data_IF_915722576049
#
_entry.id   IF_915722576049
#
_cell.length_a   1.000
_cell.length_b   1.000
_cell.length_c   1.000
_cell.angle_alpha   90.00
_cell.angle_beta   90.00
_cell.angle_gamma   90.00
#
_symmetry.space_group_name_H-M   'P 1'
#
loop_
_entity.id
_entity.type
_entity.pdbx_description
1 polymer ?
#
# COMPACT_ATOMS: atom_id res chain seq x y z
N UNK A 1 14.55 82.94 16.46
CA UNK A 1 15.55 81.42 15.98
C UNK A 1 14.81 80.13 16.01
N UNK A 2 13.88 79.55 14.93
CA UNK A 2 13.16 79.00 15.22
C UNK A 2 13.75 77.23 14.58
N UNK A 3 14.10 76.57 15.47
CA UNK A 3 14.86 75.09 14.91
C UNK A 3 13.59 74.06 14.67
N UNK A 4 14.09 73.82 13.64
CA UNK A 4 12.71 72.77 12.86
C UNK A 4 13.37 71.03 12.97
N UNK A 5 12.67 70.73 14.24
CA UNK A 5 12.48 68.94 14.30
C UNK A 5 12.47 68.18 12.90
N UNK A 6 13.10 67.86 12.19
CA UNK A 6 12.79 66.58 11.69
C UNK A 6 12.41 65.28 12.42
N UNK A 7 11.51 64.54 11.99
CA UNK A 7 11.09 63.11 12.41
C UNK A 7 11.16 62.82 11.26
N UNK A 8 11.91 61.50 11.30
CA UNK A 8 12.20 60.63 10.26
C UNK A 8 11.82 59.38 11.12
N UNK A 9 10.81 59.12 9.79
CA UNK A 9 9.54 57.91 9.90
C UNK A 9 10.67 57.02 9.11
N UNK A 10 11.23 56.16 9.83
CA UNK A 10 11.81 54.54 9.55
C UNK A 10 10.34 53.54 9.25
N UNK A 11 10.11 53.31 8.13
CA UNK A 11 9.05 52.65 8.18
C UNK A 11 9.76 51.39 7.43
N UNK A 12 9.73 50.11 8.62
CA UNK A 12 10.39 48.71 8.65
C UNK A 12 9.00 48.56 7.54
N UNK A 13 9.43 47.91 6.40
CA UNK A 13 9.29 46.98 5.83
C UNK A 13 9.45 45.17 6.52
N UNK A 14 8.41 44.70 6.97
CA UNK A 14 8.77 43.29 7.71
C UNK A 14 8.30 42.49 6.21
N UNK A 15 9.41 42.01 5.34
CA UNK A 15 9.57 40.78 4.58
C UNK A 15 9.10 39.75 5.56
N UNK A 16 8.28 39.39 5.56
CA UNK A 16 7.01 37.66 5.79
C UNK A 16 7.54 37.40 4.66
N UNK A 17 8.77 36.51 4.67
CA UNK A 17 8.99 35.21 4.20
C UNK A 17 8.24 34.66 4.35
N UNK A 18 6.83 33.84 4.16
CA UNK A 18 5.93 32.72 3.68
C UNK A 18 7.05 31.96 2.94
N UNK A 19 7.94 31.13 3.68
CA UNK A 19 8.34 29.47 3.05
C UNK A 19 6.78 28.76 3.42
N UNK A 20 5.73 28.68 2.89
CA UNK A 20 5.02 28.39 2.53
C UNK A 20 5.83 27.08 2.02
N UNK A 21 6.68 26.30 3.15
CA UNK A 21 6.72 24.91 2.10
C UNK A 21 5.64 23.68 2.44
N UNK A 22 4.83 24.72 1.05
CA UNK A 22 3.47 23.16 0.61
C UNK A 22 4.15 21.93 0.63
N UNK A 23 3.80 20.72 1.27
CA UNK A 23 4.35 19.25 1.48
C UNK A 23 3.88 19.14 0.14
N UNK A 24 5.14 18.39 -0.52
CA UNK A 24 4.77 17.90 -1.95
C UNK A 24 3.64 16.73 -1.79
N UNK A 25 2.63 16.35 -2.40
CA UNK A 25 2.24 15.34 -2.63
C UNK A 25 2.49 14.22 -3.95
N UNK A 26 2.46 12.85 -3.20
CA UNK A 26 2.96 12.00 -4.06
C UNK A 26 2.31 10.34 -3.79
N UNK A 27 2.03 9.74 -4.63
CA UNK A 27 0.77 8.85 -4.79
C UNK A 27 1.45 7.43 -5.79
N UNK A 28 1.82 6.10 -4.86
CA UNK A 28 2.18 4.90 -5.29
C UNK A 28 1.41 4.06 -5.13
N UNK A 29 0.73 3.10 -6.10
CA UNK A 29 0.28 1.58 -5.83
C UNK A 29 0.80 0.46 -6.24
N UNK A 30 0.71 -0.51 -6.04
CA UNK A 30 1.01 -1.57 -6.60
C UNK A 30 -0.48 -2.80 -6.62
N UNK A 31 -0.15 -3.69 -7.59
CA UNK A 31 -1.53 -4.09 -7.93
C UNK A 31 -0.91 -6.48 -7.98
N UNK A 32 1.04 -6.20 -7.33
CA UNK A 32 1.48 -7.23 -7.05
C UNK A 32 2.25 -7.48 -7.72
N UNK A 33 3.45 -8.63 -7.52
CA UNK A 33 4.52 -8.93 -8.34
C UNK A 33 4.66 -10.42 -8.29
N UNK A 34 5.35 -10.49 -9.17
CA UNK A 34 5.31 -12.24 -9.63
C UNK A 34 5.72 -12.58 -10.55
N UNK A 35 5.50 -13.70 -11.47
CA UNK A 35 6.00 -14.36 -12.88
C UNK A 35 4.95 -13.53 -14.02
N UNK A 36 5.09 -12.30 -14.17
CA UNK A 36 4.40 -11.34 -14.61
C UNK A 36 5.23 -11.39 -16.54
N UNK A 37 5.02 -12.18 -17.59
CA UNK A 37 5.47 -12.15 -18.62
C UNK A 37 4.83 -11.36 -19.78
N UNK A 38 5.40 -10.27 -20.27
CA UNK A 38 4.55 -10.02 -21.55
C UNK A 38 3.75 -11.03 -22.54
N UNK A 39 4.83 -12.33 -22.64
CA UNK A 39 4.09 -13.56 -23.36
C UNK A 39 2.78 -14.39 -22.80
N UNK A 40 2.83 -14.47 -21.64
CA UNK A 40 1.81 -15.06 -20.91
C UNK A 40 0.40 -13.99 -20.47
N UNK A 41 0.50 -12.91 -20.74
CA UNK A 41 -1.11 -12.04 -20.58
C UNK A 41 -0.98 -10.92 -22.10
N UNK A 42 -2.27 -11.69 -22.29
CA UNK A 42 -3.35 -11.27 -23.50
C UNK A 42 -3.27 -9.73 -23.70
N UNK A 43 -3.48 -9.31 -24.67
CA UNK A 43 -3.73 -7.93 -25.14
C UNK A 43 -4.66 -7.05 -23.98
N UNK A 44 -5.60 -7.59 -24.09
CA UNK A 44 -7.30 -7.52 -23.92
C UNK A 44 -7.05 -7.68 -21.89
N UNK A 45 -6.17 -8.49 -21.42
CA UNK A 45 -6.25 -8.68 -20.12
C UNK A 45 -5.35 -7.32 -19.40
N UNK A 46 -4.07 -7.59 -20.41
CA UNK A 46 -2.98 -6.60 -20.37
C UNK A 46 -3.93 -4.81 -20.07
N UNK A 47 -4.52 -4.83 -20.96
CA UNK A 47 -5.62 -3.34 -21.12
C UNK A 47 -6.65 -3.37 -19.95
N UNK A 48 -7.15 -4.24 -19.75
CA UNK A 48 -7.78 -4.25 -18.11
C UNK A 48 -7.10 -4.18 -16.87
N UNK A 49 -5.81 -4.77 -16.68
CA UNK A 49 -5.25 -4.31 -15.97
C UNK A 49 -4.54 -2.84 -15.77
N UNK A 50 -4.12 -2.46 -16.36
CA UNK A 50 -3.91 -0.94 -16.65
C UNK A 50 -5.18 0.01 -16.86
N UNK A 51 -5.99 -0.36 -17.16
CA UNK A 51 -7.37 0.93 -17.06
C UNK A 51 -7.91 0.62 -15.57
N UNK A 52 -7.80 -0.34 -14.61
CA UNK A 52 -8.03 -0.46 -13.18
C UNK A 52 -7.06 0.25 -12.20
N UNK A 53 -5.92 0.19 -12.89
CA UNK A 53 -4.98 0.81 -12.10
C UNK A 53 -4.97 2.19 -12.48
N UNK A 54 -5.24 2.72 -13.41
CA UNK A 54 -5.25 4.05 -13.88
C UNK A 54 -6.46 4.25 -13.11
N UNK A 55 -7.99 4.19 -13.39
CA UNK A 55 -9.12 4.18 -12.55
C UNK A 55 -8.63 4.46 -10.95
N UNK A 56 -7.57 3.24 -10.24
CA UNK A 56 -7.30 3.31 -8.62
C UNK A 56 -6.37 4.54 -8.53
N UNK A 57 -5.54 4.60 -9.52
CA UNK A 57 -4.10 5.99 -8.68
C UNK A 57 -5.32 7.30 -9.17
N UNK A 58 -5.95 7.54 -10.45
CA UNK A 58 -6.58 8.71 -10.42
C UNK A 58 -7.33 8.86 -9.47
N UNK A 59 -7.93 8.24 -8.77
CA UNK A 59 -9.11 8.51 -7.52
C UNK A 59 -8.17 9.09 -6.11
N UNK A 60 -6.98 8.16 -6.29
CA UNK A 60 -6.04 8.37 -5.07
C UNK A 60 -5.66 10.07 -5.30
N UNK A 61 -5.37 10.24 -6.24
CA UNK A 61 -4.26 11.13 -6.41
C UNK A 61 -5.36 12.67 -6.17
N UNK A 62 -6.70 12.57 -7.13
CA UNK A 62 -7.52 13.48 -7.31
C UNK A 62 -7.90 14.01 -5.14
N UNK A 63 -8.22 12.87 -4.41
CA UNK A 63 -8.56 13.37 -2.94
C UNK A 63 -7.19 14.29 -2.85
N UNK A 64 -6.35 13.74 -2.63
CA UNK A 64 -4.93 14.29 -2.71
C UNK A 64 -4.67 15.75 -3.25
N UNK A 65 -5.17 15.88 -4.31
CA UNK A 65 -5.22 17.17 -4.83
C UNK A 65 -6.43 18.12 -4.30
N UNK A 66 -7.48 17.48 -3.83
CA UNK A 66 -8.43 18.28 -3.20
C UNK A 66 -8.09 18.24 -1.75
N UNK A 67 -7.08 18.61 -1.10
CA UNK A 67 -6.74 18.40 0.25
C UNK A 67 -7.34 17.48 1.13
N UNK A 68 -7.56 16.08 0.22
CA UNK A 68 -8.08 15.20 1.37
C UNK A 68 -6.90 14.58 2.19
N UNK A 69 -6.94 13.78 3.06
CA UNK A 69 -6.20 12.98 4.03
C UNK A 69 -5.65 11.47 3.00
N UNK A 70 -3.92 11.67 2.96
CA UNK A 70 -3.54 10.67 2.64
C UNK A 70 -4.35 9.23 3.10
N UNK A 71 -4.72 9.12 4.28
CA UNK A 71 -5.53 8.22 5.09
C UNK A 71 -7.03 7.38 3.70
N UNK A 72 -7.72 8.51 3.72
CA UNK A 72 -8.65 8.38 2.89
C UNK A 72 -8.31 8.51 1.30
N UNK A 73 -7.35 8.45 0.92
CA UNK A 73 -7.01 8.49 -0.67
C UNK A 73 -6.22 6.94 -0.77
N UNK A 74 -5.43 6.40 0.79
CA UNK A 74 -5.35 4.84 0.49
C UNK A 74 -6.13 4.20 0.64
N UNK A 75 -7.38 4.21 1.76
CA UNK A 75 -8.58 3.71 1.47
C UNK A 75 -9.09 3.06 0.28
N UNK A 76 -9.87 4.78 -0.41
CA UNK A 76 -10.67 4.62 -1.30
C UNK A 76 -9.76 4.18 -2.75
N UNK A 77 -8.43 3.98 -2.75
CA UNK A 77 -7.28 3.63 -3.84
C UNK A 77 -7.73 1.94 -3.68
N UNK A 78 -7.45 1.45 -2.17
CA UNK A 78 -7.22 -0.11 -2.15
C UNK A 78 -8.54 -0.45 -2.50
N UNK A 79 -9.62 0.40 -2.08
CA UNK A 79 -11.35 -0.65 -1.93
C UNK A 79 -11.25 -0.73 -3.70
N UNK A 80 -11.02 0.08 -4.47
CA UNK A 80 -11.33 0.04 -5.95
C UNK A 80 -10.31 -1.73 -7.02
N UNK A 81 -9.04 -1.29 -5.98
CA UNK A 81 -8.00 -2.86 -6.54
C UNK A 81 -9.43 -3.94 -6.05
N UNK A 82 -9.50 -4.17 -4.51
CA UNK A 82 -10.13 -4.99 -3.72
C UNK A 82 -11.92 -5.83 -4.68
N UNK A 83 -12.09 -4.79 -5.00
CA UNK A 83 -13.33 -4.73 -6.09
C UNK A 83 -13.40 -5.09 -7.29
N UNK A 84 -11.82 -5.37 -7.65
CA UNK A 84 -11.83 -6.05 -9.23
C UNK A 84 -11.49 -7.72 -9.28
N UNK A 85 -11.95 -8.01 -9.95
CA UNK A 85 -11.52 -9.68 -10.43
C UNK A 85 -9.95 -9.95 -10.73
N UNK A 86 -9.22 -8.61 -10.72
CA UNK A 86 -8.17 -8.61 -11.75
C UNK A 86 -6.79 -9.17 -10.48
N UNK A 87 -7.04 -8.50 -8.47
CA UNK A 87 -5.84 -8.76 -8.23
C UNK A 87 -6.43 -9.73 -7.13
N UNK A 88 -5.12 -9.98 -6.36
CA UNK A 88 -5.75 -10.88 -5.51
C UNK A 88 -5.32 -10.17 -4.29
N UNK A 89 -6.96 -9.63 -3.96
CA UNK A 89 -7.18 -8.82 -2.81
C UNK A 89 -9.08 -8.75 -3.19
N UNK A 90 -9.60 -9.16 -1.61
CA UNK A 90 -11.33 -8.92 -2.30
C UNK A 90 -11.77 -9.84 -3.20
N UNK A 91 -12.07 -9.06 -3.97
CA UNK A 91 -13.30 -9.88 -5.22
C UNK A 91 -12.02 -10.28 -6.20
N UNK A 92 -10.84 -10.98 -6.32
CA UNK A 92 -10.37 -11.70 -6.49
C UNK A 92 -9.14 -12.24 -6.29
N UNK A 93 -9.24 -12.60 -4.83
CA UNK A 93 -8.46 -13.58 -3.92
C UNK A 93 -8.64 -14.69 -4.13
N UNK A 94 -7.32 -15.36 -3.68
CA UNK A 94 -6.90 -17.13 -4.12
C UNK A 94 -7.90 -17.68 -3.07
N UNK A 95 -8.36 -19.08 -3.51
CA UNK A 95 -8.38 -19.85 -2.44
C UNK A 95 -7.34 -20.78 -1.54
N UNK A 96 -7.97 -20.65 -0.02
CA UNK A 96 -7.51 -21.93 0.71
C UNK A 96 -7.70 -23.14 0.43
N UNK A 97 -6.94 -23.69 1.15
CA UNK A 97 -7.23 -25.61 0.83
C UNK A 97 -8.68 -25.72 1.20
N UNK A 98 -9.48 -25.54 1.76
CA UNK A 98 -10.22 -25.51 2.22
C UNK A 98 -11.92 -25.57 1.24
N UNK A 99 -11.12 -24.40 -0.19
CA UNK A 99 -12.10 -24.00 -0.86
C UNK A 99 -12.80 -22.49 -0.64
N UNK A 100 -12.05 -22.06 0.29
CA UNK A 100 -12.69 -21.15 0.91
C UNK A 100 -11.94 -19.51 0.72
N UNK A 101 -12.24 -18.38 0.44
CA UNK A 101 -11.93 -17.19 0.49
C UNK A 101 -11.36 -16.66 2.10
N UNK A 102 -10.17 -16.07 2.24
CA UNK A 102 -9.92 -15.53 3.31
C UNK A 102 -9.03 -14.23 3.20
N UNK A 103 -9.17 -13.13 3.68
CA UNK A 103 -8.78 -11.99 3.00
C UNK A 103 -8.11 -11.56 4.35
N UNK A 104 -6.90 -10.45 4.58
CA UNK A 104 -5.91 -10.15 5.29
C UNK A 104 -5.45 -8.52 4.75
N UNK A 105 -5.64 -7.65 5.85
CA UNK A 105 -5.01 -6.05 5.29
C UNK A 105 -4.67 -5.06 6.39
N UNK A 106 -3.72 -4.38 6.26
CA UNK A 106 -3.47 -3.22 7.32
C UNK A 106 -3.70 -2.16 6.57
N UNK A 107 -3.48 -1.00 7.73
CA UNK A 107 -3.19 0.39 7.48
C UNK A 107 -2.19 0.98 8.47
N UNK A 108 -1.29 2.00 7.61
CA UNK A 108 -0.53 2.23 8.97
C UNK A 108 -0.55 4.07 8.58
N UNK A 109 -0.31 4.93 9.78
CA UNK A 109 -0.35 6.41 9.85
C UNK A 109 1.15 6.67 10.52
N UNK A 110 2.19 7.41 9.78
CA UNK A 110 3.11 7.92 9.52
C UNK A 110 3.24 8.83 10.72
N UNK A 111 2.19 9.68 11.04
CA UNK A 111 2.26 10.88 11.99
C UNK A 111 2.33 10.85 13.55
N UNK A 112 1.29 9.47 13.87
CA UNK A 112 1.24 8.94 15.07
C UNK A 112 1.58 7.67 15.37
N UNK A 113 1.73 6.83 14.15
CA UNK A 113 2.38 5.30 14.09
C UNK A 113 0.98 4.54 14.84
N UNK A 114 -0.09 5.26 14.57
CA UNK A 114 -1.35 4.38 14.73
C UNK A 114 -1.37 3.09 13.43
N UNK A 115 -2.18 1.94 13.88
CA UNK A 115 -1.99 1.15 12.97
C UNK A 115 -3.24 0.04 13.46
N UNK A 116 -4.06 -0.13 12.07
CA UNK A 116 -4.93 -1.43 12.01
C UNK A 116 -4.81 -2.22 10.97
N UNK A 117 -4.96 -3.57 11.78
CA UNK A 117 -4.78 -4.78 10.86
C UNK A 117 -6.02 -5.56 11.28
N UNK A 118 -6.62 -6.89 9.49
CA UNK A 118 -7.59 -7.53 10.53
C UNK A 118 -6.95 -9.17 9.08
N UNK A 119 -6.78 -10.41 9.68
CA UNK A 119 -6.60 -11.07 9.34
C UNK A 119 -8.07 -12.47 9.39
N UNK A 120 -7.66 -13.31 8.13
CA UNK A 120 -8.45 -14.57 8.23
C UNK A 120 -9.99 -14.02 8.15
N UNK A 121 -10.34 -12.91 7.56
CA UNK A 121 -11.68 -12.33 6.98
C UNK A 121 -12.60 -12.97 5.88
N UNK A 122 -13.58 -13.73 6.17
CA UNK A 122 -14.21 -14.41 4.96
C UNK A 122 -15.50 -13.85 4.38
N UNK A 123 -15.97 -12.60 5.09
CA UNK A 123 -17.14 -11.79 4.86
C UNK A 123 -17.33 -10.55 4.79
N UNK A 124 -16.06 -9.94 4.41
CA UNK A 124 -15.88 -8.61 4.64
C UNK A 124 -15.47 -8.19 3.00
N UNK A 125 -16.66 -7.05 3.26
CA UNK A 125 -16.25 -7.14 1.76
C UNK A 125 -14.70 -6.19 0.93
N UNK A 126 -14.83 -5.20 1.52
CA UNK A 126 -13.23 -4.17 1.54
C UNK A 126 -12.37 -4.63 3.33
N UNK A 127 -11.48 -5.42 3.18
CA UNK A 127 -10.83 -5.52 4.41
C UNK A 127 -9.82 -4.39 4.59
N UNK A 128 -9.16 -3.54 4.05
CA UNK A 128 -8.48 -2.52 3.93
C UNK A 128 -9.60 -0.97 4.92
N UNK A 129 -11.10 -1.23 4.49
CA UNK A 129 -11.33 -0.42 5.53
C UNK A 129 -12.09 -1.39 6.91
N UNK A 130 -12.14 -2.40 7.15
CA UNK A 130 -11.74 -2.83 8.12
C UNK A 130 -10.81 -2.83 9.26
N UNK A 131 -9.90 -2.87 8.14
CA UNK A 131 -8.22 -1.97 8.93
C UNK A 131 -8.20 -0.89 9.60
N UNK A 132 -8.76 -0.14 8.86
CA UNK A 132 -8.74 1.02 8.46
C UNK A 132 -10.15 1.74 10.08
N UNK A 133 -10.75 0.86 10.32
CA UNK A 133 -12.08 0.74 11.52
C UNK A 133 -11.04 -0.20 12.63
N UNK A 134 -10.39 -0.63 12.50
CA UNK A 134 -9.68 -1.07 13.71
C UNK A 134 -8.65 -0.54 13.94
N UNK A 135 -7.88 0.26 13.18
CA UNK A 135 -6.89 1.94 13.65
C UNK A 135 -7.60 2.89 14.36
N UNK A 136 -9.07 3.16 13.78
CA UNK A 136 -9.52 4.22 14.11
C UNK A 136 -10.38 4.31 15.18
N UNK A 137 -11.06 3.10 15.63
CA UNK A 137 -12.45 2.77 16.49
C UNK A 137 -12.12 1.55 17.36
N UNK A 138 -10.96 1.01 17.56
CA UNK A 138 -10.60 0.03 18.61
C UNK A 138 -9.09 0.49 19.76
N UNK A 139 -9.56 -0.32 20.69
CA UNK A 139 -8.43 -0.25 21.34
C UNK A 139 -6.90 -1.55 20.47
N UNK A 140 -6.87 -1.91 20.31
CA UNK A 140 -6.50 -3.58 19.64
C UNK A 140 -5.96 -2.78 17.97
N UNK A 141 -4.44 -3.49 17.83
CA UNK A 141 -3.73 -2.65 16.37
C UNK A 141 -4.86 -4.35 15.77
N UNK A 142 -4.68 -5.50 16.21
CA UNK A 142 -5.18 -6.21 14.86
C UNK A 142 -6.00 -7.59 15.62
N UNK A 143 -7.03 -7.42 14.17
CA UNK A 143 -8.11 -8.22 14.81
C UNK A 143 -8.15 -9.64 14.04
N UNK A 144 -8.12 -10.70 14.04
CA UNK A 144 -8.38 -12.02 13.66
C UNK A 144 -10.35 -12.92 13.24
N UNK A 145 -9.88 -13.10 12.08
CA UNK A 145 -10.97 -14.36 12.09
C UNK A 145 -12.69 -14.30 12.47
N UNK A 146 -13.27 -15.05 12.95
CA UNK A 146 -14.70 -14.48 13.64
C UNK A 146 -14.53 -12.98 14.40
N UNK A 147 -13.82 -12.89 15.40
CA UNK A 147 -13.74 -11.64 15.90
C UNK A 147 -13.72 -10.28 15.56
N UNK A 148 -12.41 -9.98 14.42
CA UNK A 148 -12.40 -9.06 13.19
C UNK A 148 -14.09 -8.79 12.34
N UNK A 149 -14.94 -10.42 11.44
CA UNK A 149 -15.99 -10.13 11.45
C UNK A 149 -16.74 -9.46 11.90
N UNK A 150 -17.12 -9.99 13.32
CA UNK A 150 -17.87 -9.18 14.51
C UNK A 150 -18.19 -7.91 14.91
N UNK A 151 -16.62 -7.86 14.61
CA UNK A 151 -15.86 -5.46 15.11
C UNK A 151 -16.77 -5.39 13.76
N UNK A 152 -16.47 -6.17 12.32
CA UNK A 152 -17.02 -5.33 11.32
C UNK A 152 -18.32 -4.89 11.02
N UNK A 153 -19.17 -5.79 11.17
CA UNK A 153 -20.25 -5.92 11.89
C UNK A 153 -20.95 -4.87 12.67
N UNK A 154 -20.41 -4.86 13.93
CA UNK A 154 -20.65 -3.45 15.29
C UNK A 154 -20.28 -2.49 14.73
N UNK A 155 -19.40 -1.82 13.55
CA UNK A 155 -19.12 -0.49 12.79
C UNK A 155 -20.31 -0.58 11.09
N UNK A 156 -20.75 -1.29 11.06
CA UNK A 156 -21.84 -1.14 9.79
C UNK A 156 -21.38 -1.07 8.70
N UNK A 157 -19.97 -2.54 8.51
CA UNK A 157 -19.30 -2.35 7.17
C UNK A 157 -20.11 -3.21 6.70
N UNK A 158 -20.18 -3.26 5.04
CA UNK A 158 -20.26 -4.10 3.93
C UNK A 158 -19.70 -5.84 4.15
N UNK A 159 -21.10 -6.10 4.51
CA UNK A 159 -20.97 -7.93 4.59
C UNK A 159 -21.11 -8.24 3.33
N UNK A 160 -20.62 -9.34 2.67
CA UNK A 160 -21.05 -10.48 2.01
C UNK A 160 -20.94 -11.95 1.82
N UNK A 161 -21.62 -13.03 1.24
CA UNK A 161 -21.60 -13.90 1.37
C UNK A 161 -19.80 -14.40 0.42
N UNK A 162 -19.31 -15.74 1.18
CA UNK A 162 -18.22 -15.67 0.55
C UNK A 162 -17.49 -15.97 -0.94
N UNK A 163 -18.94 -16.18 -1.60
CA UNK A 163 -19.27 -16.36 -3.04
C UNK A 163 -18.57 -15.11 -4.00
N UNK A 164 -19.01 -14.06 -2.93
CA UNK A 164 -18.90 -12.95 -3.82
C UNK A 164 -17.57 -13.03 -4.09
N UNK A 165 -16.11 -13.37 -3.41
CA UNK A 165 -15.06 -13.23 -3.65
C UNK A 165 -14.74 -13.96 -4.79
N UNK A 166 -15.50 -15.23 -5.37
CA UNK A 166 -15.14 -16.43 -6.08
C UNK A 166 -15.35 -15.65 -7.60
N UNK A 167 -13.57 -16.47 -8.07
CA UNK A 167 -13.43 -15.71 -9.50
C UNK A 167 -13.01 -17.40 -10.62
N UNK A 168 -13.53 -18.05 -11.32
CA UNK A 168 -12.92 -19.03 -11.84
C UNK A 168 -12.09 -19.16 -12.16
N UNK A 169 -11.10 -18.42 -12.37
CA UNK A 169 -9.84 -18.35 -12.75
C UNK A 169 -9.20 -18.53 -11.20
N UNK A 170 -9.35 -17.93 -10.18
CA UNK A 170 -8.80 -18.25 -8.81
C UNK A 170 -9.18 -19.87 -8.51
N UNK A 171 -10.45 -20.36 -8.91
CA UNK A 171 -11.13 -21.69 -8.62
C UNK A 171 -10.17 -22.68 -9.45
N UNK A 172 -9.74 -22.50 -11.06
CA UNK A 172 -8.90 -23.27 -11.96
C UNK A 172 -7.79 -23.29 -11.16
N UNK A 173 -6.43 -22.00 -10.89
CA UNK A 173 -5.65 -22.23 -10.15
C UNK A 173 -5.80 -22.96 -8.59
N UNK A 174 -6.45 -23.28 -7.85
CA UNK A 174 -6.57 -23.80 -6.30
C UNK A 174 -6.54 -25.18 -7.50
N UNK A 175 -7.53 -25.34 -8.28
CA UNK A 175 -7.72 -27.41 -8.96
C UNK A 175 -6.28 -27.89 -9.71
N UNK A 176 -5.60 -27.09 -10.49
CA UNK A 176 -4.79 -27.02 -10.81
C UNK A 176 -3.45 -27.29 -10.20
N UNK A 177 -2.94 -27.15 -8.83
CA UNK A 177 -2.28 -26.97 -7.95
C UNK A 177 -0.78 -26.74 -7.77
N UNK A 178 -0.44 -26.54 -9.82
CA UNK A 178 0.64 -26.30 -10.40
C UNK A 178 0.75 -24.40 -10.59
N UNK A 179 0.47 -23.99 -10.32
CA UNK A 179 0.37 -22.79 -10.54
C UNK A 179 1.34 -21.97 -9.60
N UNK A 180 2.47 -22.17 -9.61
CA UNK A 180 3.40 -20.82 -9.27
C UNK A 180 3.16 -19.91 -9.23
N UNK A 181 2.57 -19.14 -9.88
CA UNK A 181 2.02 -17.66 -10.71
C UNK A 181 1.38 -16.87 -9.05
N UNK A 182 2.26 -16.47 -7.96
CA UNK A 182 2.16 -15.75 -7.38
C UNK A 182 1.32 -14.36 -7.71
N UNK A 183 0.71 -13.99 -7.86
CA UNK A 183 -0.06 -12.94 -8.06
C UNK A 183 -0.82 -12.25 -6.79
N UNK A 184 -0.69 -11.20 -7.26
CA UNK A 184 -0.19 -10.39 -5.59
C UNK A 184 -1.27 -10.05 -5.28
N UNK A 185 -1.09 -9.49 -3.97
CA UNK A 185 -1.22 -8.52 -2.34
C UNK A 185 -1.67 -7.05 -3.24
N UNK A 186 -2.53 -6.07 -2.76
CA UNK A 186 -2.62 -4.88 -3.45
C UNK A 186 -1.98 -4.27 -2.66
N UNK A 187 -1.68 -2.77 -2.90
CA UNK A 187 -0.97 -2.21 -2.14
C UNK A 187 -1.10 -0.81 -2.47
N UNK A 188 -0.94 0.56 -1.76
CA UNK A 188 -1.12 1.98 -1.79
C UNK A 188 -0.26 2.88 -0.71
N UNK A 189 0.71 3.30 -1.52
CA UNK A 189 1.50 5.12 -0.38
C UNK A 189 1.45 6.14 -0.98
N UNK A 190 0.88 6.95 0.22
CA UNK A 190 0.52 8.10 -0.24
C UNK A 190 1.27 9.52 0.88
N UNK A 191 1.51 10.16 0.08
CA UNK A 191 2.09 11.86 1.38
C UNK A 191 1.04 12.54 0.84
N UNK A 192 -0.02 13.29 1.76
CA UNK A 192 -0.94 14.55 1.54
C UNK A 192 -0.35 15.77 1.76
N UNK A 193 -0.89 16.71 1.78
CA UNK A 193 -0.54 18.61 2.04
C UNK A 193 0.50 18.68 3.34
N UNK A 194 -0.34 17.87 4.16
CA UNK A 194 -0.39 18.23 5.31
C UNK A 194 1.49 17.06 6.04
N UNK A 195 2.07 16.86 4.91
CA UNK A 195 3.15 15.79 5.12
C UNK A 195 2.69 14.67 5.73
N UNK A 196 1.42 13.94 5.73
CA UNK A 196 1.66 12.53 6.45
C UNK A 196 1.37 11.74 5.38
N UNK A 197 2.43 10.42 5.83
CA UNK A 197 2.78 9.06 5.10
C UNK A 197 1.44 8.47 5.48
N UNK A 198 0.89 7.68 4.71
CA UNK A 198 0.18 6.61 5.34
C UNK A 198 0.53 5.11 4.09
N UNK A 199 0.51 3.92 4.19
CA UNK A 199 0.64 3.24 3.66
C UNK A 199 -0.35 2.18 3.97
N UNK A 200 -0.93 1.40 3.13
CA UNK A 200 -1.86 0.34 3.40
C UNK A 200 -1.72 -0.78 2.53
N UNK A 201 -1.94 -2.01 2.39
CA UNK A 201 -1.79 -3.60 2.21
C UNK A 201 -3.08 -4.10 1.95
N UNK A 202 -3.63 -4.76 1.15
CA UNK A 202 -4.65 -5.80 1.33
C UNK A 202 -4.31 -6.88 0.47
N UNK A 203 -4.75 -8.44 1.09
CA UNK A 203 -4.42 -9.35 0.27
C UNK A 203 -5.53 -10.67 0.42
N UNK A 204 -5.45 -12.01 -0.77
CA UNK A 204 -6.31 -13.01 -0.30
C UNK A 204 -5.28 -14.02 0.04
N UNK A 205 -3.58 -13.90 0.29
CA UNK A 205 -2.32 -14.30 0.75
C UNK A 205 -2.35 -15.26 -0.67
N UNK A 206 -2.11 -16.68 -0.17
CA UNK A 206 -1.07 -17.91 -0.98
C UNK A 206 -2.31 -18.71 -1.97
N UNK A 207 -2.53 -18.85 -2.85
CA UNK A 207 -3.09 -19.82 -3.40
C UNK A 207 -2.88 -21.25 -2.46
N UNK A 208 -4.10 -22.38 -2.29
CA UNK A 208 -3.85 -23.33 -1.49
C UNK A 208 -3.39 -23.35 0.16
N UNK A 209 -3.21 -22.06 0.51
CA UNK A 209 -2.87 -22.19 1.85
C UNK A 209 -3.52 -22.55 3.16
N UNK A 210 -3.32 -22.99 3.99
CA UNK A 210 -3.51 -24.17 4.95
C UNK A 210 -3.28 -23.21 5.85
N UNK A 211 -4.11 -23.99 7.18
CA UNK A 211 -4.15 -24.04 8.45
C UNK A 211 -4.25 -22.56 8.91
N UNK A 212 -4.81 -21.78 8.38
CA UNK A 212 -5.04 -20.13 9.18
C UNK A 212 -3.19 -19.08 8.57
N UNK A 213 -3.09 -19.89 7.75
CA UNK A 213 -1.90 -19.24 7.16
C UNK A 213 -2.07 -17.48 7.04
N UNK A 214 -0.97 -16.91 7.53
CA UNK A 214 -1.16 -15.63 7.25
C UNK A 214 0.04 -15.15 6.74
N UNK A 215 0.13 -14.48 5.68
CA UNK A 215 1.31 -13.24 5.08
C UNK A 215 1.80 -12.31 6.05
N UNK A 216 2.74 -11.29 4.79
CA UNK A 216 3.17 -10.08 5.58
C UNK A 216 2.43 -9.26 5.66
N UNK A 217 1.79 -9.18 4.63
CA UNK A 217 0.20 -7.91 4.69
C UNK A 217 -0.17 -7.83 5.59
N UNK A 218 -0.93 -8.49 6.67
CA UNK A 218 -1.57 -7.88 7.73
C UNK A 218 -0.37 -6.98 8.74
N UNK A 219 0.80 -7.81 8.68
CA UNK A 219 2.26 -7.48 9.83
C UNK A 219 2.56 -6.77 9.78
N UNK A 220 2.32 -5.71 10.56
CA UNK A 220 3.06 -3.68 10.39
C UNK A 220 4.49 -4.05 10.62
N UNK A 221 5.00 -3.61 9.64
CA UNK A 221 6.39 -3.68 9.84
C UNK A 221 7.24 -4.38 8.68
N UNK A 222 6.22 -5.86 8.53
CA UNK A 222 6.57 -6.93 7.58
C UNK A 222 6.18 -6.37 6.14
N UNK A 223 4.78 -6.43 6.21
CA UNK A 223 4.28 -5.65 3.93
C UNK A 223 3.83 -4.37 4.61
N UNK A 224 3.91 -3.67 5.86
CA UNK A 224 2.70 -2.45 5.34
C UNK A 224 3.97 -1.71 6.46
N UNK A 225 4.11 -0.40 6.72
CA UNK A 225 4.84 0.64 7.49
C UNK A 225 4.57 2.09 7.28
N UNK A 226 4.58 2.72 8.06
CA UNK A 226 4.58 4.01 7.85
C UNK A 226 4.98 5.43 9.19
N UNK A 227 6.28 5.84 8.37
CA UNK A 227 6.39 6.71 9.52
C UNK A 227 6.97 7.92 8.94
N UNK A 228 6.43 9.17 9.47
CA UNK A 228 6.73 10.69 8.51
C UNK A 228 8.08 11.31 9.12
N UNK A 229 8.59 10.43 9.47
CA UNK A 229 10.37 11.12 10.01
C UNK A 229 10.93 10.43 8.70
N UNK A 230 10.36 9.13 7.88
CA UNK A 230 11.11 8.41 7.26
C UNK A 230 10.46 8.07 6.02
N UNK A 231 9.57 7.15 6.00
CA UNK A 231 8.74 6.60 4.77
C UNK A 231 7.93 6.29 4.87
N UNK A 232 6.75 5.66 3.73
CA UNK A 232 5.56 4.70 4.05
C UNK A 232 6.15 3.09 3.01
N UNK A 233 5.79 1.90 2.99
CA UNK A 233 6.08 1.33 2.77
C UNK A 233 4.81 0.47 2.27
N UNK A 234 4.75 -0.36 1.26
CA UNK A 234 3.86 -1.43 1.12
C UNK A 234 4.55 -2.36 -0.29
N UNK A 235 4.15 -3.66 0.57
CA UNK A 235 5.08 -4.45 -0.03
C UNK A 235 4.43 -6.25 -0.69
N UNK A 236 4.75 -6.96 -1.67
CA UNK A 236 3.97 -7.77 -2.08
C UNK A 236 5.16 -9.11 -2.14
N UNK A 237 4.59 -10.01 -3.27
CA UNK A 237 5.61 -11.69 -2.52
C UNK A 237 5.42 -12.74 -1.92
N UNK A 238 6.63 -13.46 -1.43
CA UNK A 238 6.58 -14.49 -0.38
C UNK A 238 6.56 -14.28 0.93
N UNK A 239 5.39 -14.24 1.59
CA UNK A 239 5.36 -13.28 2.87
C UNK A 239 5.95 -13.90 3.79
N UNK A 240 6.21 -15.16 3.58
CA UNK A 240 7.47 -15.38 4.82
C UNK A 240 8.46 -15.32 5.12
N UNK A 241 8.82 -14.63 4.08
CA UNK A 241 10.47 -13.84 4.20
C UNK A 241 10.45 -12.48 4.25
N UNK A 242 9.65 -11.68 3.89
CA UNK A 242 9.14 -10.30 4.12
C UNK A 242 8.78 -10.38 5.56
N UNK A 243 8.23 -11.47 6.30
CA UNK A 243 7.87 -11.30 8.02
C UNK A 243 9.29 -11.81 8.80
N UNK A 244 10.05 -12.82 8.29
CA UNK A 244 11.28 -13.22 8.85
C UNK A 244 12.45 -11.90 9.13
N UNK A 245 11.99 -11.09 7.86
CA UNK A 245 13.11 -9.60 8.00
C UNK A 245 12.71 -8.87 8.29
N UNK A 246 11.35 -8.49 8.92
CA UNK A 246 10.41 -7.08 9.01
C UNK A 246 10.71 -6.04 7.74
N UNK A 247 10.73 -6.64 6.24
CA UNK A 247 10.99 -5.77 5.60
C UNK A 247 10.96 -4.35 5.50
N UNK A 248 9.49 -4.59 5.52
CA UNK A 248 9.03 -2.89 5.56
C UNK A 248 9.72 -1.47 6.58
N UNK A 249 8.98 -2.33 7.56
CA UNK A 249 10.44 -1.62 9.05
C UNK A 249 12.06 -1.38 8.48
N UNK A 250 12.72 -2.45 8.23
CA UNK A 250 13.78 -2.35 7.75
C UNK A 250 14.22 -1.45 6.75
N UNK A 251 13.89 -0.79 5.96
CA UNK A 251 13.78 0.22 5.22
C UNK A 251 13.76 1.43 5.86
N UNK A 252 12.58 1.66 6.64
CA UNK A 252 12.79 2.83 7.58
C UNK A 252 13.58 2.85 8.33
N UNK A 253 14.19 1.79 8.71
CA UNK A 253 15.72 1.66 9.75
C UNK A 253 16.19 2.20 9.03
N UNK A 254 16.79 1.73 8.04
CA UNK A 254 18.21 2.33 6.96
C UNK A 254 18.27 3.69 6.87
N UNK A 255 16.66 4.05 6.55
CA UNK A 255 16.67 5.55 6.29
C UNK A 255 17.29 6.46 7.50
N UNK A 256 16.73 6.00 8.91
CA UNK A 256 16.75 6.51 9.85
C UNK A 256 18.29 6.74 10.78
N UNK A 257 18.85 5.74 10.45
CA UNK A 257 19.91 5.13 11.20
C UNK A 257 21.47 5.05 10.40
N UNK A 258 21.18 5.13 8.79
CA UNK A 258 22.29 5.55 7.87
C UNK A 258 21.94 6.21 6.67
N UNK A 259 23.01 6.79 6.20
CA UNK A 259 22.96 7.88 4.86
C UNK A 259 22.16 7.01 3.49
N UNK A 260 21.43 6.71 3.63
CA UNK A 260 20.51 5.72 2.66
C UNK A 260 19.56 6.77 2.00
N UNK A 261 19.60 7.12 0.74
CA UNK A 261 18.17 7.67 -0.07
C UNK A 261 17.27 5.80 -0.07
N UNK A 262 16.27 6.66 -0.30
CA UNK A 262 14.44 5.37 -0.17
C UNK A 262 15.10 4.63 -0.99
N UNK A 263 15.22 4.81 -2.34
CA UNK A 263 15.75 4.27 -3.66
C UNK A 263 17.05 2.37 -2.96
N UNK A 264 18.14 3.12 -2.54
CA UNK A 264 19.22 2.31 -1.79
C UNK A 264 18.50 1.65 -1.41
N UNK A 265 17.79 2.16 -0.14
CA UNK A 265 17.16 1.36 0.82
C UNK A 265 16.55 0.12 1.00
N UNK A 266 15.71 0.51 -0.34
CA UNK A 266 14.59 -0.64 -0.57
C UNK A 266 15.25 -1.47 -1.35
N UNK A 267 15.77 -1.16 -2.52
CA UNK A 267 16.93 -2.30 -3.42
C UNK A 267 18.02 -2.90 -2.27
N UNK A 268 18.34 -2.50 -1.72
CA UNK A 268 19.07 -3.63 -0.10
C UNK A 268 18.25 -4.37 0.56
N UNK A 269 17.25 -3.76 0.66
CA UNK A 269 16.14 -5.28 1.18
C UNK A 269 15.91 -5.86 0.40
N UNK A 270 15.19 -5.75 -0.52
CA UNK A 270 14.73 -6.41 -1.84
C UNK A 270 16.03 -7.05 -2.56
N UNK A 271 17.19 -6.79 -3.07
CA UNK A 271 17.90 -7.84 -3.88
C UNK A 271 19.26 -8.14 -2.99
N UNK A 272 19.50 -8.08 -1.98
CA UNK A 272 20.50 -8.55 -0.80
C UNK A 272 19.76 -9.44 0.49
N UNK A 273 18.74 -8.90 0.97
CA UNK A 273 18.01 -9.34 2.24
C UNK A 273 17.15 -10.26 2.04
N UNK A 274 16.30 -9.99 1.40
CA UNK A 274 15.06 -11.03 0.92
C UNK A 274 15.92 -11.67 -0.39
N UNK A 275 16.43 -11.70 -1.13
CA UNK A 275 17.30 -12.51 -2.18
C UNK A 275 18.46 -13.39 -1.48
N UNK A 276 18.80 -12.90 -0.45
CA UNK A 276 20.19 -13.61 0.34
C UNK A 276 19.48 -14.56 1.30
N UNK A 277 18.22 -14.84 1.51
CA UNK A 277 17.12 -16.05 2.32
C UNK A 277 16.37 -16.83 1.15
N UNK A 278 16.78 -16.53 -0.19
CA UNK A 278 15.74 -17.27 -0.99
C UNK A 278 14.42 -16.72 -1.26
N UNK A 279 13.99 -15.83 -0.88
CA UNK A 279 12.77 -15.39 -1.23
C UNK A 279 12.59 -14.15 -2.69
N UNK A 280 11.39 -13.91 -2.57
CA UNK A 280 11.16 -12.96 -3.92
C UNK A 280 9.96 -12.41 -3.69
N UNK A 281 9.89 -11.47 -4.82
CA UNK A 281 8.81 -9.74 -4.20
C UNK A 281 9.10 -8.48 -4.64
N UNK A 282 8.50 -7.54 -4.33
CA UNK A 282 8.85 -6.07 -4.89
C UNK A 282 8.23 -5.68 -3.37
N UNK A 283 8.67 -4.22 -3.48
CA UNK A 283 7.67 -3.02 -2.54
C UNK A 283 7.44 -1.95 -3.19
N UNK A 284 6.50 -0.83 -3.18
CA UNK A 284 6.52 0.30 -3.34
C UNK A 284 6.57 1.07 -2.03
N UNK A 285 7.49 2.40 -2.04
CA UNK A 285 7.35 3.35 -0.99
C UNK A 285 7.20 4.83 -1.44
N UNK A 286 7.38 5.48 -0.17
CA UNK A 286 7.25 7.07 -0.43
C UNK A 286 8.38 7.59 0.90
N UNK A 287 9.05 8.39 0.67
CA UNK A 287 9.89 9.11 1.60
C UNK A 287 9.13 10.31 2.19
N UNK A 288 9.75 11.12 3.32
CA UNK A 288 9.19 12.67 3.89
C UNK A 288 9.28 13.43 2.48
N UNK A 289 10.11 13.38 1.54
CA UNK A 289 11.15 14.44 0.98
C UNK A 289 9.80 13.76 -0.53
N UNK A 290 8.83 13.48 -0.42
CA UNK A 290 7.83 12.80 -1.44
C UNK A 290 8.16 12.38 -2.78
N UNK A 291 9.69 11.84 -2.63
CA UNK A 291 10.38 10.96 -3.55
C UNK A 291 9.77 9.47 -3.48
N UNK A 292 9.40 8.63 -4.72
CA UNK A 292 9.10 7.21 -5.27
C UNK A 292 9.95 6.35 -5.27
N UNK A 293 9.58 5.23 -4.80
CA UNK A 293 10.56 4.17 -5.29
C UNK A 293 9.51 2.86 -5.76
N UNK A 294 10.25 2.02 -6.54
CA UNK A 294 9.37 0.73 -6.58
C UNK A 294 10.84 -0.19 -6.82
N UNK A 295 10.83 -1.40 -5.85
CA UNK A 295 11.91 -2.27 -6.27
C UNK A 295 11.11 -3.63 -6.24
N UNK A 296 11.76 -4.20 -7.15
CA UNK A 296 11.29 -5.99 -7.10
C UNK A 296 12.67 -6.59 -7.59
N UNK A 297 12.73 -7.95 -7.16
CA UNK A 297 13.36 -8.80 -7.96
C UNK A 297 12.64 -10.35 -9.03
N UNK A 298 11.47 -9.71 -9.10
CA UNK A 298 10.26 -11.12 -10.03
C UNK A 298 10.42 -10.58 -11.17
N UNK A 299 9.90 -11.38 -11.93
CA UNK A 299 9.98 -10.92 -13.43
C UNK A 299 9.05 -9.63 -14.07
N UNK A 300 7.95 -9.51 -13.11
CA UNK A 300 7.16 -7.82 -13.17
C UNK A 300 6.32 -8.06 -11.94
N UNK A 301 6.26 -6.40 -11.95
CA UNK A 301 5.30 -5.67 -11.00
C UNK A 301 4.55 -5.14 -11.62
N UNK A 302 2.75 -5.43 -11.58
CA UNK A 302 2.10 -4.44 -11.21
C UNK A 302 2.32 -2.53 -10.72
N UNK A 303 1.95 -1.94 -11.00
CA UNK A 303 2.35 -0.46 -10.21
C UNK A 303 2.27 0.39 -11.13
N UNK A 304 1.65 1.51 -10.59
CA UNK A 304 1.50 3.14 -11.13
C UNK A 304 1.97 4.03 -9.94
N UNK A 305 2.66 4.90 -10.33
CA UNK A 305 2.75 6.55 -9.41
C UNK A 305 2.08 7.66 -10.24
N UNK A 306 1.45 8.76 -9.18
CA UNK A 306 2.11 10.24 -10.07
C UNK A 306 2.96 10.83 -8.62
N UNK A 307 4.11 11.28 -9.62
CA UNK A 307 5.23 11.90 -8.64
C UNK A 307 4.74 13.67 -8.02
N UNK A 308 5.45 14.45 -7.70
CA UNK A 308 5.26 15.49 -6.91
C UNK A 308 5.24 16.47 -8.32
N UNK A 309 5.78 16.28 -9.59
CA UNK A 309 5.51 16.88 -10.67
C UNK A 309 4.14 16.59 -11.44
N UNK A 310 3.11 15.62 -11.00
CA UNK A 310 1.98 15.28 -11.46
C UNK A 310 2.47 14.27 -12.76
N UNK A 311 3.49 13.75 -12.97
CA UNK A 311 3.99 13.03 -13.67
C UNK A 311 3.21 11.75 -13.22
N UNK A 312 2.09 10.82 -14.37
CA UNK A 312 1.81 9.45 -14.04
C UNK A 312 2.26 8.52 -14.91
N UNK A 313 2.12 7.60 -14.33
CA UNK A 313 2.79 6.34 -14.99
C UNK A 313 2.61 4.76 -14.46
N UNK A 314 2.07 3.82 -15.13
CA UNK A 314 1.62 2.74 -15.16
C UNK A 314 2.44 1.54 -15.59
N UNK A 315 3.05 0.68 -14.81
CA UNK A 315 4.07 -0.14 -15.39
C UNK A 315 3.74 -1.50 -14.93
N UNK A 316 4.29 -2.69 -15.64
CA UNK A 316 3.54 -4.03 -15.73
C UNK A 316 5.25 -4.50 -15.28
N UNK A 317 5.76 -4.75 -16.30
CA UNK A 317 6.70 -5.72 -16.64
C UNK A 317 8.19 -5.26 -16.00
N UNK A 318 9.37 -5.50 -16.10
CA UNK A 318 10.51 -5.16 -15.62
C UNK A 318 11.22 -4.97 -17.38
N UNK A 319 11.91 -3.96 -16.97
CA UNK A 319 11.96 -2.76 -17.92
C UNK A 319 13.03 -3.25 -18.92
#
# INVERSE_FOLDING_TARGET
MVMKKYLCLLIIVLFSCNNNNENEIAFVIHGGAGIILKENISKSKEDSIINKLDQAISRGWELLKEGKSSELAVIETIKILEDSPLFNAGKGSVFNSDGKVENDASIMRGNDLNAGASSGTSNVKNPITLAANVMNHSEHVFLSGKGAENFAKKRNLEIVDNEYFHTEFRYNQLLNKKDENKYGTVGCVAIDLDGNIVAGTSTGGMTNKKWGRIGDSPIIGAGTYANNNTCGISSTGSGEYFIRTVAAYQVSSLLENHDYDLTEAMSKVIHEKIVGIGGDGGMIGIDKNSNISMEFNTPGMYRAFVNKDGKKEILLYEK
#
